data_IF_110721434094
#
_entry.id   IF_110721434094
#
_cell.length_a   1.000
_cell.length_b   1.000
_cell.length_c   1.000
_cell.angle_alpha   90.00
_cell.angle_beta   90.00
_cell.angle_gamma   90.00
#
_symmetry.space_group_name_H-M   'P 1'
#
loop_
_entity.id
_entity.type
_entity.pdbx_description
1 polymer ?
#
# COMPACT_ATOMS: atom_id res chain seq x y z
N UNK A 1 16.01 -58.66 4.72
CA UNK A 1 15.20 -58.78 4.23
C UNK A 1 14.10 -58.07 5.16
N UNK A 2 14.43 -57.62 5.94
CA UNK A 2 14.07 -56.52 7.38
C UNK A 2 13.54 -55.14 6.71
N UNK A 3 14.97 -54.77 7.00
CA UNK A 3 15.15 -53.75 6.22
C UNK A 3 14.37 -52.84 4.98
N UNK A 4 13.44 -53.57 4.16
CA UNK A 4 13.01 -53.38 2.84
C UNK A 4 11.81 -52.68 3.57
N UNK A 5 11.08 -52.75 4.73
CA UNK A 5 9.99 -52.41 5.18
C UNK A 5 10.34 -50.87 6.38
N UNK A 6 11.47 -50.76 6.63
CA UNK A 6 12.19 -49.37 7.37
C UNK A 6 11.46 -48.14 6.20
N UNK A 7 12.25 -48.65 4.92
CA UNK A 7 12.03 -47.36 3.81
C UNK A 7 10.88 -46.62 3.11
N UNK A 8 10.01 -47.82 3.52
CA UNK A 8 8.44 -47.38 2.46
C UNK A 8 7.56 -46.64 3.90
N UNK A 9 7.89 -47.19 5.29
CA UNK A 9 7.41 -46.34 6.53
C UNK A 9 8.27 -44.98 6.31
N UNK A 10 8.73 -44.43 5.94
CA UNK A 10 9.78 -43.33 6.30
C UNK A 10 9.14 -42.27 5.03
N UNK A 11 8.92 -42.83 3.90
CA UNK A 11 8.48 -42.19 2.69
C UNK A 11 7.14 -41.62 2.75
N UNK A 12 6.17 -42.43 3.80
CA UNK A 12 4.66 -42.08 3.93
C UNK A 12 4.57 -41.07 4.87
N UNK A 13 5.84 -41.09 6.20
CA UNK A 13 5.86 -39.81 7.06
C UNK A 13 6.28 -38.53 6.06
N UNK A 14 6.96 -38.49 5.38
CA UNK A 14 7.18 -37.11 4.39
C UNK A 14 6.51 -36.66 3.68
N UNK A 15 5.56 -37.22 3.67
CA UNK A 15 4.40 -36.98 2.59
C UNK A 15 3.42 -36.34 3.27
N UNK A 16 2.94 -36.68 4.55
CA UNK A 16 2.19 -35.67 5.46
C UNK A 16 2.01 -34.46 5.91
N UNK A 17 3.55 -34.33 6.17
CA UNK A 17 3.96 -32.93 6.36
C UNK A 17 3.83 -32.30 5.06
N UNK A 18 3.56 -32.01 4.35
CA UNK A 18 3.57 -31.64 2.69
C UNK A 18 2.67 -31.16 2.67
N UNK A 19 1.42 -31.61 3.36
CA UNK A 19 0.15 -31.46 3.12
C UNK A 19 -0.57 -30.24 4.16
N UNK A 20 0.07 -30.46 5.38
CA UNK A 20 -0.50 -29.64 6.40
C UNK A 20 0.18 -27.81 5.74
N UNK A 21 1.44 -27.93 5.48
CA UNK A 21 1.92 -26.27 4.88
C UNK A 21 1.15 -25.64 4.20
N UNK A 22 0.23 -26.12 2.81
CA UNK A 22 -0.94 -25.91 2.14
C UNK A 22 -1.75 -25.28 2.27
N UNK A 23 -2.11 -25.31 3.80
CA UNK A 23 -3.68 -25.37 4.14
C UNK A 23 -3.54 -24.14 5.07
N UNK A 24 -2.41 -23.42 5.03
CA UNK A 24 -2.14 -22.33 6.10
C UNK A 24 -1.97 -20.63 5.27
N UNK A 25 -1.76 -20.83 3.99
CA UNK A 25 -1.47 -19.63 2.90
C UNK A 25 -2.72 -19.31 2.30
N UNK A 26 -3.84 -19.87 2.86
CA UNK A 26 -5.09 -18.77 2.09
C UNK A 26 -6.24 -17.93 2.90
N UNK A 27 -5.56 -17.52 3.56
CA UNK A 27 -6.94 -16.76 4.36
C UNK A 27 -6.92 -15.61 5.49
N UNK A 28 -5.95 -14.87 4.75
CA UNK A 28 -5.67 -13.61 5.54
C UNK A 28 -6.83 -12.63 5.24
N UNK A 29 -7.71 -12.31 6.48
CA UNK A 29 -8.74 -11.23 6.38
C UNK A 29 -8.41 -9.96 6.79
N UNK A 30 -8.19 -9.09 5.90
CA UNK A 30 -7.47 -7.60 5.92
C UNK A 30 -8.06 -7.21 7.75
N UNK A 31 -6.67 -6.60 7.89
CA UNK A 31 -7.13 -5.73 9.31
C UNK A 31 -8.28 -4.78 8.91
N UNK A 32 -9.62 -4.62 10.14
CA UNK A 32 -10.57 -3.65 9.94
C UNK A 32 -10.09 -2.03 10.03
N UNK A 33 -8.86 -2.41 10.69
CA UNK A 33 -8.35 -0.96 11.40
C UNK A 33 -7.50 -0.27 10.31
N UNK A 34 -7.02 -0.66 9.19
CA UNK A 34 -6.26 -0.13 8.04
C UNK A 34 -6.44 -0.29 6.72
N UNK A 35 -5.86 0.82 6.37
CA UNK A 35 -6.59 1.38 4.91
C UNK A 35 -5.51 1.36 4.35
N UNK A 36 -5.63 1.79 2.38
CA UNK A 36 -4.71 2.46 2.39
C UNK A 36 -5.29 3.51 1.21
N UNK A 37 -4.42 4.32 0.55
CA UNK A 37 -5.14 5.65 -0.55
C UNK A 37 -3.98 5.91 -1.90
N UNK A 38 -4.22 5.64 -3.10
CA UNK A 38 -4.17 5.45 -3.71
C UNK A 38 -4.04 6.94 -5.03
N UNK A 39 -3.42 6.93 -6.09
CA UNK A 39 -3.69 8.36 -6.75
C UNK A 39 -2.79 8.78 -7.78
N UNK A 40 -3.30 10.07 -8.38
CA UNK A 40 -1.97 9.87 -9.43
C UNK A 40 -1.79 11.66 -9.34
N UNK A 41 -0.80 11.79 -9.72
CA UNK A 41 -0.10 13.45 -9.64
C UNK A 41 -0.33 13.77 -11.33
N UNK A 42 -1.19 15.20 -11.37
CA UNK A 42 -1.11 15.50 -12.34
C UNK A 42 -0.48 16.95 -12.36
N UNK A 43 -0.15 17.65 -13.90
CA UNK A 43 -0.02 18.38 -14.09
C UNK A 43 -1.37 19.47 -14.23
N UNK A 44 -1.50 20.90 -14.94
CA UNK A 44 -2.28 21.92 -15.10
C UNK A 44 -2.94 21.64 -16.25
N UNK A 45 -2.37 20.30 -16.90
CA UNK A 45 -3.68 20.14 -18.25
C UNK A 45 -3.66 18.71 -17.81
N UNK A 46 -3.40 17.83 -16.43
CA UNK A 46 -3.81 16.92 -16.53
C UNK A 46 -3.75 15.12 -16.73
N UNK A 47 -1.92 16.19 -17.19
CA UNK A 47 -1.07 14.73 -17.85
C UNK A 47 -0.14 14.34 -16.52
N UNK A 48 -0.26 12.63 -16.38
CA UNK A 48 0.08 12.38 -15.20
C UNK A 48 1.74 12.55 -14.99
N UNK A 49 2.16 13.14 -13.88
CA UNK A 49 3.98 13.20 -13.25
C UNK A 49 4.28 12.13 -12.53
N UNK A 50 5.37 11.78 -13.71
CA UNK A 50 6.61 10.57 -13.04
C UNK A 50 7.61 11.50 -12.11
N UNK A 51 7.83 11.28 -11.06
CA UNK A 51 9.18 11.45 -10.13
C UNK A 51 8.68 12.91 -9.30
N UNK A 52 7.48 12.78 -9.23
CA UNK A 52 6.87 13.88 -8.22
C UNK A 52 7.04 13.18 -6.55
N UNK A 53 7.49 14.09 -5.48
CA UNK A 53 7.80 13.64 -4.43
C UNK A 53 5.90 13.78 -3.92
N UNK A 54 5.80 12.71 -3.38
CA UNK A 54 4.34 12.82 -2.50
C UNK A 54 4.37 12.73 -1.17
N UNK A 55 3.91 13.05 -0.16
CA UNK A 55 4.12 13.17 1.20
C UNK A 55 2.99 12.90 1.55
N UNK A 56 3.13 12.01 2.51
CA UNK A 56 1.34 11.48 3.11
C UNK A 56 1.89 12.13 4.85
N UNK A 57 1.40 12.83 5.54
CA UNK A 57 1.46 13.16 7.01
C UNK A 57 0.43 12.87 7.94
N UNK A 58 0.82 12.29 8.70
CA UNK A 58 0.30 11.98 10.05
C UNK A 58 -0.37 13.10 10.34
N UNK A 59 -1.80 13.46 10.78
CA UNK A 59 -1.93 14.94 11.51
C UNK A 59 -2.12 14.65 13.32
N UNK A 60 -1.64 13.21 13.55
CA UNK A 60 -1.66 13.27 15.40
C UNK A 60 -0.36 13.16 14.95
N UNK A 61 0.58 12.31 15.10
CA UNK A 61 2.08 12.01 15.27
C UNK A 61 2.68 12.99 14.54
N UNK A 62 2.34 14.21 13.26
CA UNK A 62 3.17 14.69 12.36
C UNK A 62 4.61 13.74 11.65
N UNK A 63 4.27 12.34 12.25
CA UNK A 63 5.01 11.53 11.13
C UNK A 63 4.98 11.90 9.39
N UNK A 64 5.92 11.76 8.81
CA UNK A 64 5.64 11.72 7.61
C UNK A 64 6.46 10.74 6.68
N UNK A 65 5.60 9.98 5.45
CA UNK A 65 5.72 9.33 4.26
C UNK A 65 6.33 9.77 3.25
N UNK A 66 7.07 9.59 2.52
CA UNK A 66 6.99 10.21 1.03
C UNK A 66 6.77 8.85 0.15
N UNK A 67 6.26 8.87 -1.21
CA UNK A 67 6.19 8.09 -2.09
C UNK A 67 6.60 8.74 -3.73
N UNK A 68 7.76 8.46 -4.38
CA UNK A 68 7.59 8.83 -6.18
C UNK A 68 6.95 8.69 -6.91
N UNK A 69 6.65 9.58 -7.30
CA UNK A 69 5.32 8.73 -8.55
C UNK A 69 5.99 8.24 -9.50
N UNK A 70 5.10 6.77 -10.10
CA UNK A 70 5.48 5.93 -11.04
C UNK A 70 5.20 7.10 -11.93
N UNK A 71 6.13 6.07 -13.30
CA UNK A 71 5.92 6.59 -14.95
C UNK A 71 4.14 7.25 -15.08
N UNK A 72 3.55 6.17 -14.90
CA UNK A 72 1.48 6.54 -15.29
C UNK A 72 1.34 7.84 -14.16
N UNK A 73 2.43 8.42 -13.16
CA UNK A 73 1.84 9.32 -12.26
C UNK A 73 1.42 9.16 -10.92
N UNK A 74 1.21 7.52 -10.87
CA UNK A 74 0.04 6.92 -9.77
C UNK A 74 1.80 6.98 -8.30
N UNK A 75 1.01 7.01 -7.50
CA UNK A 75 1.31 7.18 -5.93
C UNK A 75 0.47 6.06 -5.47
N UNK A 76 0.62 5.38 -4.00
CA UNK A 76 0.43 4.38 -3.28
C UNK A 76 0.46 4.49 -1.91
N UNK A 77 0.00 4.77 -0.73
CA UNK A 77 0.37 4.24 0.46
C UNK A 77 -0.50 3.02 0.64
N UNK A 78 0.10 2.03 1.96
CA UNK A 78 -0.77 1.33 2.65
C UNK A 78 -0.22 0.77 4.30
N UNK A 79 -0.97 0.54 5.09
CA UNK A 79 -0.89 0.68 6.09
C UNK A 79 -1.10 1.42 7.11
N UNK A 80 -2.57 2.21 6.64
CA UNK A 80 -2.71 3.82 7.22
C UNK A 80 -3.55 2.95 8.45
N UNK A 81 -3.74 3.92 9.40
CA UNK A 81 -4.73 4.06 10.76
C UNK A 81 -6.36 4.70 9.91
N UNK A 82 -7.21 3.62 10.70
CA UNK A 82 -8.76 4.16 10.01
C UNK A 82 -8.88 5.44 11.22
N UNK A 83 -8.38 5.60 11.93
CA UNK A 83 -8.30 6.37 13.40
C UNK A 83 -8.14 7.98 13.27
N UNK A 84 -7.09 7.65 12.27
CA UNK A 84 -6.11 9.04 12.19
C UNK A 84 -6.64 9.62 10.65
N UNK A 85 -6.20 11.43 10.28
CA UNK A 85 -6.39 11.59 9.93
C UNK A 85 -4.93 12.15 8.80
N UNK A 86 -4.89 11.79 7.67
CA UNK A 86 -4.04 12.26 6.63
C UNK A 86 -3.92 13.63 5.97
N UNK A 87 -2.86 14.15 6.02
CA UNK A 87 -2.63 15.21 4.65
C UNK A 87 -1.58 14.61 3.67
N UNK A 88 -1.99 14.79 2.47
CA UNK A 88 -1.47 14.00 1.00
C UNK A 88 -1.46 15.56 0.41
N UNK A 89 0.49 15.49 -0.08
CA UNK A 89 0.59 16.68 -1.12
C UNK A 89 1.81 15.95 -1.43
N UNK A 90 1.91 16.64 -3.13
CA UNK A 90 2.61 16.51 -3.83
C UNK A 90 3.72 17.63 -4.12
N UNK A 91 4.66 17.55 -4.96
CA UNK A 91 5.98 18.53 -5.06
C UNK A 91 6.74 18.13 -6.09
N UNK A 92 6.84 18.85 -7.60
CA UNK A 92 7.83 18.34 -8.74
C UNK A 92 8.19 19.31 -9.09
N UNK A 93 9.57 19.67 -9.51
CA UNK A 93 10.29 21.21 -9.63
C UNK A 93 9.99 22.41 -9.55
N UNK A 94 9.50 22.68 -8.23
CA UNK A 94 8.99 24.16 -7.82
C UNK A 94 7.76 23.70 -7.71
N UNK A 95 7.06 22.89 -8.20
CA UNK A 95 5.80 23.46 -8.12
C UNK A 95 5.04 22.23 -7.04
N UNK A 96 3.43 22.48 -6.50
CA UNK A 96 3.29 22.03 -5.21
C UNK A 96 1.99 21.61 -5.66
N UNK A 97 1.28 20.70 -5.10
CA UNK A 97 -0.27 20.69 -5.52
C UNK A 97 -1.06 21.17 -3.97
N UNK A 98 -1.94 20.97 -3.66
CA UNK A 98 -2.79 21.54 -2.74
C UNK A 98 -3.20 20.71 -2.21
N UNK A 99 -2.88 20.75 -0.74
CA UNK A 99 -3.20 19.50 0.49
C UNK A 99 -4.54 19.16 0.24
N UNK A 100 -4.52 17.37 0.71
CA UNK A 100 -5.21 16.83 0.09
C UNK A 100 -5.94 15.92 1.59
N UNK A 101 -6.84 16.15 2.44
CA UNK A 101 -6.99 15.14 3.25
C UNK A 101 -7.59 13.74 3.59
N UNK A 102 -6.88 12.51 3.93
CA UNK A 102 -7.94 11.61 3.93
C UNK A 102 -8.32 11.40 5.23
N UNK A 103 -9.76 11.83 5.31
CA UNK A 103 -10.33 12.18 6.79
C UNK A 103 -10.56 10.75 7.38
N UNK A 104 -10.68 10.55 8.45
CA UNK A 104 -11.37 9.42 9.78
C UNK A 104 -13.01 9.21 9.33
N UNK A 105 -13.81 10.07 8.65
CA UNK A 105 -14.68 10.49 8.23
C UNK A 105 -15.00 9.53 7.02
N UNK A 106 -13.92 9.20 5.84
CA UNK A 106 -14.20 8.39 4.53
C UNK A 106 -13.74 6.96 4.93
N UNK A 107 -15.14 6.22 4.86
CA UNK A 107 -15.38 5.27 5.21
C UNK A 107 -14.82 3.76 4.38
N UNK A 108 -14.18 4.44 2.85
CA UNK A 108 -13.55 3.77 1.92
C UNK A 108 -12.36 3.00 2.62
N UNK A 109 -12.65 1.87 1.91
CA UNK A 109 -10.65 1.15 2.87
C UNK A 109 -9.27 1.27 1.83
N UNK A 110 -9.92 1.99 0.34
CA UNK A 110 -8.68 1.94 -0.34
C UNK A 110 -9.31 3.60 -1.08
N UNK A 111 -9.32 4.69 -1.27
CA UNK A 111 -9.64 5.58 -1.40
C UNK A 111 -8.86 5.95 -2.37
N UNK A 112 -9.44 6.77 -3.43
CA UNK A 112 -8.54 7.20 -4.37
C UNK A 112 -8.25 9.24 -4.65
N UNK A 113 -7.70 9.54 -4.20
CA UNK A 113 -7.10 11.23 -4.18
C UNK A 113 -5.93 11.25 -5.19
N UNK A 114 -6.68 12.22 -6.05
CA UNK A 114 -5.83 12.57 -7.12
C UNK A 114 -4.94 13.88 -6.36
N UNK A 115 -3.92 13.96 -6.60
CA UNK A 115 -3.33 15.48 -6.54
C UNK A 115 -2.77 16.18 -7.80
N UNK A 116 -2.57 17.05 -8.07
CA UNK A 116 -2.72 18.19 -9.14
C UNK A 116 -1.76 19.53 -8.38
N UNK A 117 -1.13 19.55 -9.78
CA UNK A 117 0.70 20.30 -9.22
C UNK A 117 0.24 21.71 -10.28
N UNK A 118 0.67 22.50 -9.07
CA UNK A 118 0.15 24.14 -9.53
C UNK A 118 1.41 24.83 -9.48
N UNK A 119 1.42 25.95 -11.10
CA UNK A 119 2.39 26.43 -10.82
C UNK A 119 2.59 27.54 -9.90
N UNK A 120 3.69 27.67 -9.31
CA UNK A 120 4.38 28.06 -8.47
C UNK A 120 4.60 29.88 -8.67
N UNK A 121 3.57 30.65 -8.19
CA UNK A 121 3.56 31.97 -8.38
C UNK A 121 4.76 32.60 -8.25
#
# INVERSE_FOLDING_TARGET
>A
MKSRFFLVALLIVSLSLVSAFALQSGKQKGDPNVRSVDGAVEDTSGKPVEGAVVQLKNARTLQVRSFISQRDGTYYFHGLSTDVDYELKAEYRGSASSPRTLSVFDSRKNPRINLRLEPKK
#
